data_IF_975364033109
#
_entry.id   IF_975364033109
#
_cell.length_a   1.000
_cell.length_b   1.000
_cell.length_c   1.000
_cell.angle_alpha   90.00
_cell.angle_beta   90.00
_cell.angle_gamma   90.00
#
_symmetry.space_group_name_H-M   'P 1'
#
loop_
_entity.id
_entity.type
_entity.pdbx_description
1 polymer ?
#
# COMPACT_ATOMS: atom_id res chain seq x y z
N UNK A 1 -4.51 4.18 -15.38
CA UNK A 1 -4.78 3.64 -13.48
C UNK A 1 -5.97 2.81 -14.32
N UNK A 2 -5.52 1.41 -14.30
CA UNK A 2 -6.70 0.34 -14.60
C UNK A 2 -7.05 -0.54 -12.86
N UNK A 3 -7.78 0.21 -11.87
CA UNK A 3 -8.36 -0.33 -11.00
C UNK A 3 -9.03 -1.86 -11.36
N UNK A 4 -7.85 -2.94 -10.91
CA UNK A 4 -8.91 -4.42 -10.94
C UNK A 4 -9.56 -4.41 -9.30
N UNK A 5 -10.95 -4.44 -10.21
CA UNK A 5 -11.62 -5.12 -8.96
C UNK A 5 -12.11 -6.00 -8.45
N UNK A 6 -11.10 -6.68 -7.34
CA UNK A 6 -10.49 -7.57 -6.68
C UNK A 6 -11.52 -7.53 -4.86
N UNK A 7 -12.40 -7.66 -5.03
CA UNK A 7 -12.98 -7.41 -3.51
C UNK A 7 -12.89 -8.43 -2.93
N UNK A 8 -11.76 -8.89 -1.83
CA UNK A 8 -11.74 -9.80 -1.18
C UNK A 8 -13.26 -10.02 -0.53
N UNK A 9 -13.95 -11.10 -0.28
CA UNK A 9 -15.41 -11.38 0.09
C UNK A 9 -16.10 -10.51 1.20
N UNK A 10 -15.27 -10.14 2.25
CA UNK A 10 -15.72 -9.11 3.10
C UNK A 10 -16.13 -7.36 2.73
N UNK A 11 -15.35 -7.31 1.28
CA UNK A 11 -15.14 -6.06 1.61
C UNK A 11 -16.46 -5.46 0.76
N UNK A 12 -16.68 -4.15 1.20
CA UNK A 12 -17.91 -3.60 0.57
C UNK A 12 -17.28 -2.91 -0.46
N UNK A 13 -16.17 -2.29 -0.68
CA UNK A 13 -15.58 -1.54 -1.41
C UNK A 13 -13.80 -1.78 -1.44
N UNK A 14 -13.27 -2.39 -2.35
CA UNK A 14 -11.86 -2.53 -2.63
C UNK A 14 -11.48 -1.56 -3.51
N UNK A 15 -10.31 -0.92 -3.40
CA UNK A 15 -9.25 -0.57 -4.45
C UNK A 15 -7.48 -0.94 -4.32
N UNK A 16 -7.53 -0.58 -5.29
CA UNK A 16 -5.75 -1.01 -5.53
C UNK A 16 -4.73 0.13 -5.98
N UNK A 17 -3.68 0.36 -5.30
CA UNK A 17 -2.75 1.29 -5.98
C UNK A 17 -1.80 0.19 -6.62
N UNK A 18 -1.33 0.20 -7.91
CA UNK A 18 -0.45 -0.47 -8.26
C UNK A 18 1.25 0.27 -9.12
N UNK A 19 2.37 -0.63 -9.12
CA UNK A 19 3.43 0.29 -9.08
C UNK A 19 4.34 -0.42 -10.31
N UNK A 20 4.91 0.51 -11.32
CA UNK A 20 5.08 -0.22 -12.06
C UNK A 20 6.42 -1.22 -12.28
N UNK A 21 6.78 -2.22 -12.31
CA UNK A 21 7.81 -2.81 -12.57
C UNK A 21 8.50 -3.03 -14.15
N UNK A 22 9.60 -2.31 -14.51
CA UNK A 22 10.25 -2.53 -15.70
C UNK A 22 10.84 -4.19 -16.15
N UNK A 23 11.59 -4.65 -15.06
CA UNK A 23 11.31 -6.23 -15.23
C UNK A 23 10.48 -6.84 -15.88
N UNK A 24 9.38 -6.55 -15.37
CA UNK A 24 8.56 -7.96 -16.08
C UNK A 24 6.98 -6.90 -16.70
N UNK A 25 7.34 -5.73 -16.58
CA UNK A 25 7.16 -4.88 -17.64
C UNK A 25 5.17 -4.79 -17.63
N UNK A 26 4.93 -4.92 -16.16
CA UNK A 26 3.60 -4.72 -15.56
C UNK A 26 3.21 -3.53 -14.42
N UNK A 27 2.39 -3.21 -14.53
CA UNK A 27 2.07 -2.69 -13.00
C UNK A 27 1.55 -3.97 -11.94
N UNK A 28 2.09 -4.23 -11.15
CA UNK A 28 2.35 -4.86 -9.52
C UNK A 28 1.50 -3.95 -8.35
N UNK A 29 0.68 -4.56 -7.76
CA UNK A 29 -0.24 -4.12 -6.68
C UNK A 29 1.18 -4.22 -5.63
N UNK A 30 0.64 -2.61 -5.00
CA UNK A 30 1.86 -2.62 -3.81
C UNK A 30 0.95 -2.08 -2.97
N UNK A 31 -0.61 -1.48 -2.91
CA UNK A 31 -1.60 -0.60 -1.77
C UNK A 31 -2.56 -1.50 -2.11
N UNK A 32 -3.70 -2.25 -1.32
CA UNK A 32 -4.66 -2.27 -1.16
C UNK A 32 -5.59 -1.11 -0.26
N UNK A 33 -6.52 -0.94 -0.89
CA UNK A 33 -7.74 0.23 0.35
C UNK A 33 -8.70 -0.63 0.58
N UNK A 34 -9.51 -0.84 1.39
CA UNK A 34 -10.76 -1.64 1.63
C UNK A 34 -11.68 -0.83 2.87
N UNK A 35 -12.53 -1.08 2.07
CA UNK A 35 -13.97 -0.14 3.44
C UNK A 35 -14.86 -2.23 3.44
N UNK A 36 -15.18 -2.31 4.92
CA UNK A 36 -15.61 -3.74 5.15
C UNK A 36 -16.82 -3.41 6.27
N UNK A 37 -17.52 -1.82 6.46
CA UNK A 37 -18.08 -1.34 6.94
C UNK A 37 -18.38 -1.78 8.46
N UNK A 38 -19.41 -2.43 9.22
CA UNK A 38 -19.54 -2.74 10.23
C UNK A 38 -18.97 -4.54 10.61
N UNK A 39 -18.77 -4.78 9.60
CA UNK A 39 -18.49 -6.15 9.49
C UNK A 39 -17.79 -6.79 10.91
N UNK A 40 -16.33 -6.05 10.84
CA UNK A 40 -15.39 -6.54 11.27
C UNK A 40 -15.73 -5.68 12.98
N UNK A 41 -16.46 -5.07 12.80
CA UNK A 41 -17.21 -3.74 14.27
C UNK A 41 -17.76 -5.08 15.06
N UNK A 42 -18.60 -5.72 14.26
CA UNK A 42 -19.76 -6.40 14.80
C UNK A 42 -18.90 -7.60 15.30
N UNK A 43 -17.89 -8.11 14.99
CA UNK A 43 -17.23 -9.59 14.98
C UNK A 43 -16.30 -9.26 16.46
N UNK A 44 -15.62 -7.50 16.54
CA UNK A 44 -14.77 -7.72 17.72
C UNK A 44 -16.01 -6.57 18.60
N UNK A 45 -17.08 -6.36 18.41
CA UNK A 45 -17.76 -6.04 19.41
C UNK A 45 -17.61 -3.96 19.24
N UNK A 46 -17.37 -3.52 18.81
CA UNK A 46 -16.43 -2.40 18.63
C UNK A 46 -17.86 -1.74 18.19
N UNK A 47 -18.73 -0.95 19.54
CA UNK A 47 -19.47 -0.14 19.09
C UNK A 47 -19.21 1.66 19.49
N UNK A 48 -19.99 2.50 18.96
CA UNK A 48 -19.93 3.86 19.55
C UNK A 48 -21.26 3.83 20.02
N UNK A 49 -21.44 5.25 21.12
CA UNK A 49 -22.95 5.29 21.62
C UNK A 49 -23.28 6.68 20.82
N UNK A 50 -24.43 6.68 20.12
CA UNK A 50 -25.07 7.70 19.35
C UNK A 50 -26.48 8.35 20.30
N UNK A 51 -26.19 9.09 21.11
CA UNK A 51 -27.64 9.30 22.42
C UNK A 51 -27.88 8.18 22.70
N UNK A 52 -28.89 7.57 23.08
CA UNK A 52 -29.31 6.36 23.78
C UNK A 52 -29.17 5.31 22.88
N UNK A 53 -28.57 5.28 21.67
CA UNK A 53 -28.56 3.43 20.79
C UNK A 53 -26.96 3.47 20.96
N UNK A 54 -26.67 1.90 20.82
CA UNK A 54 -25.28 1.86 20.51
C UNK A 54 -24.89 1.19 18.81
N UNK A 55 -24.30 1.61 17.96
CA UNK A 55 -24.24 1.01 16.72
C UNK A 55 -23.07 0.86 16.61
N UNK A 56 -22.41 -0.13 15.84
CA UNK A 56 -21.46 -0.54 15.04
C UNK A 56 -20.35 0.46 14.50
N UNK A 57 -19.39 0.79 14.66
CA UNK A 57 -18.48 1.79 14.16
C UNK A 57 -18.64 0.94 12.12
N UNK A 58 -17.99 1.64 11.40
CA UNK A 58 -17.38 1.51 10.25
C UNK A 58 -16.16 1.63 9.92
N UNK A 59 -15.09 0.11 9.96
CA UNK A 59 -14.24 0.40 9.70
C UNK A 59 -13.43 0.27 8.26
N UNK A 60 -12.40 0.64 7.63
CA UNK A 60 -11.52 0.46 6.44
C UNK A 60 -9.80 0.77 7.20
N UNK A 61 -9.70 -0.11 5.88
CA UNK A 61 -8.08 -0.04 6.10
C UNK A 61 -7.06 -0.19 4.72
N UNK A 62 -5.94 0.54 4.57
CA UNK A 62 -5.26 0.67 3.88
C UNK A 62 -3.81 0.34 3.93
N UNK A 63 -2.90 0.17 3.09
CA UNK A 63 -1.24 -0.27 3.25
C UNK A 63 -1.03 1.10 3.06
N UNK A 64 -0.37 1.47 4.12
CA UNK A 64 0.54 2.50 4.19
C UNK A 64 1.89 2.15 3.63
N UNK A 65 2.34 1.44 3.44
CA UNK A 65 3.84 0.99 3.01
C UNK A 65 4.29 -0.55 3.03
N UNK A 66 3.85 -1.41 1.62
CA UNK A 66 4.62 -3.02 1.80
C UNK A 66 5.99 -2.74 1.69
N UNK A 67 6.84 -2.37 2.22
CA UNK A 67 8.02 -2.21 2.30
C UNK A 67 8.90 -3.11 1.33
N UNK A 68 9.09 -4.45 1.17
CA UNK A 68 9.87 -5.25 0.41
C UNK A 68 8.79 -4.91 -1.21
N UNK A 69 8.02 -4.50 -1.44
CA UNK A 69 7.82 -4.36 -2.92
C UNK A 69 8.16 -2.93 -3.14
N UNK A 70 8.17 -1.92 -2.18
CA UNK A 70 8.49 -0.91 -2.11
C UNK A 70 9.61 -0.59 -2.74
N UNK A 71 10.56 -1.37 -1.82
CA UNK A 71 11.82 -1.19 -2.01
C UNK A 71 12.07 -1.93 -3.12
N UNK A 72 11.69 -3.26 -3.57
CA UNK A 72 12.19 -3.61 -5.13
C UNK A 72 11.50 -2.91 -6.38
N UNK A 73 10.50 -2.20 -6.04
CA UNK A 73 10.26 -0.59 -7.21
C UNK A 73 11.11 -0.06 -7.15
N UNK A 74 11.74 0.65 -6.21
CA UNK A 74 12.49 1.88 -6.08
C UNK A 74 14.25 1.15 -6.65
N UNK A 75 14.30 0.11 -6.27
CA UNK A 75 15.67 -0.96 -6.88
C UNK A 75 15.97 -0.80 -8.48
N UNK A 76 14.20 -1.00 -8.96
CA UNK A 76 14.34 -1.47 -10.30
C UNK A 76 14.24 -0.44 -11.15
N UNK A 77 13.16 0.73 -10.43
CA UNK A 77 13.09 1.78 -11.22
C UNK A 77 14.37 2.94 -11.24
N UNK A 78 15.00 3.10 -10.08
CA UNK A 78 16.13 3.61 -9.94
C UNK A 78 17.49 3.16 -10.46
N UNK A 79 17.88 2.02 -10.73
CA UNK A 79 18.82 1.84 -11.35
C UNK A 79 19.23 2.42 -12.63
N UNK A 80 20.81 2.22 -12.33
CA UNK A 80 21.47 3.24 -13.71
C UNK A 80 22.43 1.99 -14.30
N UNK A 81 22.57 2.45 -15.58
CA UNK A 81 23.35 1.15 -16.41
C UNK A 81 24.76 0.76 -15.73
N UNK A 82 25.54 1.67 -14.83
CA UNK A 82 26.41 1.12 -14.00
C UNK A 82 25.73 0.30 -12.76
N UNK A 83 25.11 -0.36 -12.51
CA UNK A 83 24.40 -1.36 -12.05
C UNK A 83 24.35 -0.62 -9.90
N UNK A 84 23.78 0.78 -9.97
CA UNK A 84 24.12 1.31 -8.71
C UNK A 84 22.65 1.77 -9.04
N UNK A 85 22.17 2.34 -7.41
CA UNK A 85 20.49 2.92 -7.83
C UNK A 85 20.46 4.12 -7.39
N UNK A 86 19.82 5.23 -8.36
CA UNK A 86 19.86 6.15 -7.37
C UNK A 86 19.05 6.82 -6.41
N UNK A 87 18.93 6.92 -5.05
CA UNK A 87 17.72 7.02 -4.20
C UNK A 87 16.58 8.01 -4.57
N UNK A 88 15.80 7.99 -4.12
CA UNK A 88 14.76 9.23 -4.56
C UNK A 88 14.75 10.28 -3.06
N UNK A 89 14.15 11.61 -3.65
CA UNK A 89 15.17 12.91 -2.83
C UNK A 89 14.35 12.45 -1.38
N UNK A 90 13.09 12.08 -0.66
CA UNK A 90 13.29 11.71 0.03
C UNK A 90 13.87 11.23 1.33
N UNK A 91 13.89 9.89 0.49
CA UNK A 91 15.18 8.80 1.24
C UNK A 91 16.28 9.43 1.54
N UNK A 92 17.33 9.96 0.43
CA UNK A 92 18.64 10.80 0.60
C UNK A 92 18.53 11.21 1.98
N UNK A 93 17.61 12.38 2.34
CA UNK A 93 17.69 13.17 3.38
C UNK A 93 17.96 11.74 5.12
N UNK A 94 16.60 10.73 4.63
CA UNK A 94 16.63 10.10 6.02
C UNK A 94 17.88 9.54 6.25
N UNK A 95 18.46 8.90 5.06
CA UNK A 95 19.50 7.42 4.95
C UNK A 95 21.29 8.36 4.87
N UNK A 96 20.87 9.89 4.59
CA UNK A 96 22.08 10.52 4.31
C UNK A 96 22.95 10.01 3.19
N UNK A 97 22.55 9.02 2.49
CA UNK A 97 23.28 8.71 1.37
C UNK A 97 22.03 9.25 -0.10
N UNK A 98 23.13 9.17 -1.02
CA UNK A 98 22.94 9.67 -2.61
C UNK A 98 22.38 8.65 -3.57
N UNK A 99 23.19 7.15 -3.51
CA UNK A 99 22.88 6.17 -4.38
C UNK A 99 23.54 5.20 -3.80
N UNK A 100 22.91 3.92 -4.16
CA UNK A 100 23.35 2.51 -3.43
C UNK A 100 24.54 2.01 -5.00
N UNK A 101 25.56 1.61 -4.19
CA UNK A 101 26.67 0.87 -4.85
C UNK A 101 26.22 -0.54 -4.66
N UNK A 102 26.60 -1.19 -6.02
CA UNK A 102 27.06 -2.66 -5.77
C UNK A 102 27.95 -3.47 -4.79
N UNK A 103 27.91 -3.81 -4.03
CA UNK A 103 28.72 -4.99 -3.13
C UNK A 103 30.30 -5.06 -3.74
#
# INVERSE_FOLDING_TARGET
>A
MKAKRFCGEKAKQAGYIETWFPARKEYLETHSLSTVTDYQARRLGIVFQEGKERKCVHMLNGTALAVSRILAAVLEQHQTARGTVVLPSPLRKRLRCRQLAPL
#
